data_IF_829991747534
#
_entry.id   IF_829991747534
#
_cell.length_a   1.000
_cell.length_b   1.000
_cell.length_c   1.000
_cell.angle_alpha   90.00
_cell.angle_beta   90.00
_cell.angle_gamma   90.00
#
_symmetry.space_group_name_H-M   'P 1'
#
loop_
_entity.id
_entity.type
_entity.pdbx_description
1 polymer ?
#
# COMPACT_ATOMS: atom_id res chain seq x y z
N UNK A 1 46.96 -30.93 -55.48
CA UNK A 1 46.42 -29.77 -54.63
C UNK A 1 45.15 -29.03 -54.49
N UNK A 2 44.63 -29.63 -55.47
CA UNK A 2 42.75 -28.21 -55.66
C UNK A 2 42.01 -29.35 -54.47
N UNK A 3 42.51 -31.03 -54.55
CA UNK A 3 41.65 -31.47 -53.33
C UNK A 3 41.76 -31.28 -52.24
N UNK A 4 42.91 -31.28 -51.97
CA UNK A 4 43.90 -30.38 -50.36
C UNK A 4 42.91 -28.96 -49.80
N UNK A 5 42.86 -27.94 -51.45
CA UNK A 5 42.69 -26.80 -50.93
C UNK A 5 40.79 -27.12 -50.87
N UNK A 6 40.23 -27.60 -51.69
CA UNK A 6 38.63 -27.97 -51.48
C UNK A 6 38.12 -28.18 -49.98
N UNK A 7 39.14 -29.57 -49.15
CA UNK A 7 39.10 -29.96 -48.35
C UNK A 7 39.39 -29.23 -46.97
N UNK A 8 40.23 -28.04 -47.26
CA UNK A 8 40.43 -26.98 -46.07
C UNK A 8 39.25 -25.99 -46.23
N UNK A 9 38.68 -25.91 -47.57
CA UNK A 9 37.64 -24.88 -47.47
C UNK A 9 36.68 -25.19 -47.04
N UNK A 10 35.99 -26.49 -47.18
CA UNK A 10 34.91 -27.35 -46.44
C UNK A 10 35.17 -26.98 -44.96
N UNK A 11 36.40 -27.13 -44.38
CA UNK A 11 36.71 -27.45 -43.01
C UNK A 11 36.44 -25.88 -42.25
N UNK A 12 37.13 -25.02 -42.95
CA UNK A 12 37.12 -23.67 -42.29
C UNK A 12 35.75 -23.28 -42.42
N UNK A 13 34.49 -23.44 -43.08
CA UNK A 13 33.27 -22.98 -43.48
C UNK A 13 32.63 -23.90 -42.22
N UNK A 14 32.71 -25.52 -42.34
CA UNK A 14 32.65 -25.98 -41.19
C UNK A 14 32.60 -25.01 -39.58
N UNK A 15 33.80 -24.94 -39.26
CA UNK A 15 34.50 -24.07 -37.92
C UNK A 15 33.94 -22.92 -37.87
N UNK A 16 33.86 -21.83 -39.24
CA UNK A 16 32.89 -20.99 -39.50
C UNK A 16 31.49 -20.92 -38.56
N UNK A 17 31.09 -22.40 -39.09
CA UNK A 17 29.64 -22.12 -38.96
C UNK A 17 29.41 -22.62 -37.53
N UNK A 18 30.54 -23.62 -36.89
CA UNK A 18 30.12 -24.19 -35.32
C UNK A 18 30.56 -22.91 -34.79
N UNK A 19 31.57 -21.78 -34.83
CA UNK A 19 31.37 -20.35 -34.38
C UNK A 19 31.00 -19.55 -34.29
N UNK A 20 29.88 -19.37 -35.23
CA UNK A 20 29.05 -18.75 -35.60
C UNK A 20 27.62 -19.58 -34.44
N UNK A 21 27.26 -20.48 -34.50
CA UNK A 21 26.30 -21.21 -33.74
C UNK A 21 26.73 -21.37 -32.43
N UNK A 22 27.90 -21.43 -31.83
CA UNK A 22 28.59 -21.51 -30.24
C UNK A 22 28.47 -19.64 -29.99
N UNK A 23 28.79 -18.77 -30.91
CA UNK A 23 28.50 -17.22 -30.37
C UNK A 23 26.70 -17.01 -29.97
N UNK A 24 26.05 -17.55 -31.03
CA UNK A 24 24.63 -17.06 -31.14
C UNK A 24 24.21 -17.72 -29.83
N UNK A 25 24.66 -19.13 -29.99
CA UNK A 25 24.39 -20.12 -28.29
C UNK A 25 24.48 -19.00 -26.75
N UNK A 26 25.60 -19.09 -26.77
CA UNK A 26 26.44 -18.03 -26.01
C UNK A 26 25.52 -16.66 -25.86
N UNK A 27 25.11 -15.86 -26.67
CA UNK A 27 24.34 -14.66 -26.73
C UNK A 27 22.95 -14.97 -26.56
N UNK A 28 22.37 -15.88 -26.95
CA UNK A 28 20.65 -16.55 -26.31
C UNK A 28 20.81 -16.87 -25.05
N UNK A 29 21.80 -17.50 -24.63
CA UNK A 29 21.67 -18.30 -22.82
C UNK A 29 22.06 -16.85 -22.60
N UNK A 30 22.81 -16.42 -22.15
CA UNK A 30 23.65 -15.30 -21.49
C UNK A 30 22.66 -14.11 -21.17
N UNK A 31 21.49 -13.40 -22.36
CA UNK A 31 20.95 -12.52 -21.71
C UNK A 31 19.47 -12.69 -20.92
N UNK A 32 19.60 -12.45 -19.62
CA UNK A 32 18.56 -12.60 -18.87
C UNK A 32 17.13 -12.26 -19.16
N UNK A 33 16.29 -13.23 -20.11
CA UNK A 33 14.87 -12.71 -19.88
C UNK A 33 14.13 -13.92 -19.53
N UNK A 34 12.70 -13.38 -18.99
CA UNK A 34 11.84 -13.95 -18.51
C UNK A 34 10.37 -13.62 -19.46
N UNK A 35 9.77 -14.55 -19.50
CA UNK A 35 8.06 -14.54 -20.17
C UNK A 35 7.35 -14.46 -19.18
N UNK A 36 7.56 -14.34 -17.59
CA UNK A 36 6.70 -14.91 -16.74
C UNK A 36 7.69 -13.23 -15.90
N UNK A 37 6.20 -12.80 -16.27
CA UNK A 37 6.25 -10.71 -14.87
C UNK A 37 5.22 -10.47 -15.67
N UNK A 38 4.55 -9.95 -14.09
CA UNK A 38 3.47 -9.49 -13.99
C UNK A 38 3.27 -7.94 -13.48
N UNK A 39 2.28 -7.40 -14.11
CA UNK A 39 2.37 -5.82 -13.82
C UNK A 39 1.56 -5.79 -12.44
N UNK A 40 1.87 -5.01 -11.60
CA UNK A 40 1.58 -5.09 -9.95
C UNK A 40 1.34 -3.39 -10.21
N UNK A 41 0.45 -3.30 -8.97
CA UNK A 41 0.16 -2.03 -8.39
C UNK A 41 -0.17 -1.59 -7.19
N UNK A 42 -0.26 -0.97 -6.96
CA UNK A 42 -0.28 -0.05 -5.27
C UNK A 42 -2.07 0.04 -4.92
N UNK A 43 -2.63 -1.20 -4.00
CA UNK A 43 -3.78 -1.35 -3.72
C UNK A 43 -3.87 -0.91 -2.27
N UNK A 44 -4.56 0.39 -2.58
CA UNK A 44 -4.79 0.62 -0.99
C UNK A 44 -6.69 0.34 -0.70
N UNK A 45 -6.68 -0.48 0.18
CA UNK A 45 -7.98 -1.25 0.75
C UNK A 45 -8.84 0.21 1.60
N UNK A 46 -10.11 0.29 1.17
CA UNK A 46 -10.50 1.49 1.74
C UNK A 46 -11.60 0.75 2.65
N UNK A 47 -11.37 1.24 4.00
CA UNK A 47 -12.18 0.77 5.02
C UNK A 47 -13.11 1.84 5.69
N UNK A 48 -13.85 1.62 6.36
CA UNK A 48 -14.73 2.53 7.24
C UNK A 48 -13.69 2.77 8.62
N UNK A 49 -13.75 4.07 9.16
CA UNK A 49 -12.95 4.56 10.21
C UNK A 49 -13.76 4.18 11.64
N UNK A 50 -15.49 4.38 11.22
CA UNK A 50 -16.94 4.37 12.04
C UNK A 50 -17.30 3.35 11.40
N UNK A 51 -18.53 2.95 12.65
CA UNK A 51 -19.18 2.06 12.24
C UNK A 51 -20.44 2.15 11.61
N UNK A 52 -21.30 2.10 11.28
CA UNK A 52 -22.43 2.72 10.71
C UNK A 52 -23.14 2.07 9.23
N UNK A 53 -24.85 2.66 9.30
CA UNK A 53 -25.14 1.85 7.90
C UNK A 53 -24.71 2.97 7.34
N UNK A 54 -24.67 2.57 5.45
CA UNK A 54 -24.09 3.77 4.61
C UNK A 54 -25.19 4.35 4.38
N UNK A 55 -25.20 5.82 4.20
CA UNK A 55 -26.38 6.14 3.38
C UNK A 55 -26.34 6.27 1.57
N UNK A 56 -25.62 6.89 1.68
CA UNK A 56 -24.68 7.36 -0.12
C UNK A 56 -23.71 6.38 -0.59
N UNK A 57 -23.51 5.79 -1.64
CA UNK A 57 -22.13 5.77 -2.60
C UNK A 57 -22.20 6.41 -3.67
N UNK A 58 -21.34 7.48 -3.56
CA UNK A 58 -21.03 8.57 -4.72
C UNK A 58 -20.53 8.08 -5.97
N UNK A 59 -19.83 6.67 -5.67
CA UNK A 59 -18.63 6.40 -6.70
C UNK A 59 -19.08 5.04 -7.19
N UNK A 60 -18.49 5.02 -8.73
CA UNK A 60 -19.43 3.17 -9.38
C UNK A 60 -17.80 2.36 -9.08
N UNK A 61 -17.75 1.30 -9.65
CA UNK A 61 -17.05 0.17 -9.86
C UNK A 61 -16.00 0.76 -11.26
N UNK A 62 -15.00 0.70 -11.44
CA UNK A 62 -13.62 0.68 -12.53
C UNK A 62 -13.97 2.61 -12.76
N UNK A 63 -14.40 3.78 -11.38
CA UNK A 63 -14.17 4.85 -11.80
C UNK A 63 -13.22 5.64 -11.53
N UNK A 64 -12.43 6.28 -11.71
CA UNK A 64 -11.26 7.52 -11.52
C UNK A 64 -11.76 8.63 -10.51
N UNK A 65 -11.08 8.71 -9.42
CA UNK A 65 -11.21 9.41 -8.59
C UNK A 65 -9.46 10.19 -8.19
N UNK A 66 -9.68 11.59 -7.81
CA UNK A 66 -8.92 11.89 -7.04
C UNK A 66 -8.36 11.98 -5.77
N UNK A 67 -7.38 12.23 -5.58
CA UNK A 67 -7.30 12.18 -3.98
C UNK A 67 -8.05 13.23 -2.97
N UNK A 68 -8.95 12.93 -2.30
CA UNK A 68 -9.65 13.42 -1.03
C UNK A 68 -11.47 13.42 -1.78
N UNK A 69 -11.02 12.52 -2.92
CA UNK A 69 -12.66 12.53 -3.29
C UNK A 69 -13.85 11.72 -2.04
N UNK A 70 -15.10 12.11 -2.11
CA UNK A 70 -15.43 11.56 -1.29
C UNK A 70 -16.25 10.55 -2.04
N UNK A 71 -15.94 8.96 -1.27
CA UNK A 71 -16.51 7.62 -1.77
C UNK A 71 -17.81 7.33 -1.29
N UNK A 72 -17.85 7.12 -0.32
CA UNK A 72 -19.26 7.05 0.47
C UNK A 72 -19.64 7.69 1.86
N UNK A 73 -20.74 7.47 2.36
CA UNK A 73 -21.34 8.42 3.90
C UNK A 73 -22.10 7.76 4.08
N UNK A 74 -21.71 7.03 5.53
CA UNK A 74 -22.25 6.74 6.78
C UNK A 74 -23.19 7.57 7.41
N UNK A 75 -24.21 7.06 8.37
CA UNK A 75 -24.96 7.50 8.68
C UNK A 75 -24.60 8.28 9.39
N UNK A 76 -24.76 9.66 9.65
CA UNK A 76 -24.02 11.12 10.74
C UNK A 76 -25.00 11.22 11.71
N UNK A 77 -26.22 10.50 11.76
CA UNK A 77 -27.25 11.37 12.32
C UNK A 77 -27.04 10.51 14.25
N UNK A 78 -26.49 9.59 14.43
CA UNK A 78 -25.93 9.21 15.21
C UNK A 78 -24.88 9.85 15.82
N UNK A 79 -23.63 10.21 15.20
CA UNK A 79 -22.35 10.90 15.65
C UNK A 79 -22.55 12.33 15.51
N UNK A 80 -23.69 13.15 14.86
CA UNK A 80 -24.54 14.39 15.36
C UNK A 80 -25.09 14.33 16.65
N UNK A 81 -25.56 13.16 16.89
CA UNK A 81 -26.34 13.58 18.13
C UNK A 81 -25.27 13.10 19.28
N UNK A 82 -24.17 12.45 19.07
CA UNK A 82 -22.92 12.07 20.50
C UNK A 82 -22.61 13.75 20.52
N UNK A 83 -22.07 13.83 19.06
CA UNK A 83 -21.60 15.25 19.69
C UNK A 83 -22.28 16.53 20.00
N UNK A 84 -23.63 16.60 20.03
CA UNK A 84 -24.63 17.54 20.50
C UNK A 84 -24.56 17.33 22.05
N UNK A 85 -24.56 16.48 22.16
CA UNK A 85 -24.53 15.73 24.11
C UNK A 85 -23.10 15.91 24.30
N UNK A 86 -22.02 15.78 23.88
CA UNK A 86 -20.68 16.34 24.28
C UNK A 86 -20.55 17.67 24.73
N UNK A 87 -21.44 18.43 23.52
CA UNK A 87 -21.14 20.01 23.66
C UNK A 87 -21.91 20.26 25.02
N UNK A 88 -22.99 19.63 25.07
CA UNK A 88 -24.21 19.77 26.83
C UNK A 88 -23.29 19.58 27.33
N UNK A 89 -22.40 18.20 27.86
CA UNK A 89 -21.49 18.29 28.72
C UNK A 89 -20.57 19.35 29.10
N UNK A 90 -19.79 20.24 27.81
CA UNK A 90 -18.89 20.93 27.88
C UNK A 90 -19.71 21.81 28.40
N UNK A 91 -20.60 22.44 27.63
CA UNK A 91 -21.50 23.90 28.73
C UNK A 91 -21.42 23.67 30.45
N UNK A 92 -22.04 22.26 30.56
CA UNK A 92 -22.16 22.06 31.91
C UNK A 92 -20.93 22.52 32.56
N UNK A 93 -19.72 21.65 32.10
CA UNK A 93 -18.15 22.15 32.71
C UNK A 93 -17.67 23.33 32.89
N UNK A 94 -17.97 23.90 31.92
CA UNK A 94 -17.69 25.51 31.61
C UNK A 94 -18.68 25.99 32.58
N UNK A 95 -19.94 26.03 33.19
CA UNK A 95 -20.61 26.60 33.60
C UNK A 95 -20.03 26.34 35.20
N UNK A 96 -20.18 25.26 35.12
CA UNK A 96 -19.57 24.30 37.06
C UNK A 96 -18.38 25.52 37.19
N UNK A 97 -17.68 25.42 36.21
CA UNK A 97 -16.12 26.20 36.65
C UNK A 97 -15.84 27.46 36.53
N UNK A 98 -17.21 28.05 36.42
CA UNK A 98 -17.49 29.40 36.51
C UNK A 98 -17.57 29.66 37.84
N UNK A 99 -19.26 28.47 38.00
CA UNK A 99 -19.37 28.96 39.52
C UNK A 99 -18.37 28.57 40.80
N UNK A 100 -17.76 27.28 40.62
CA UNK A 100 -16.55 27.39 41.36
C UNK A 100 -15.63 28.41 41.63
N UNK A 101 -14.66 29.01 40.47
CA UNK A 101 -14.53 30.47 40.30
C UNK A 101 -15.22 31.15 41.37
N UNK A 102 -16.23 31.73 40.76
CA UNK A 102 -16.80 32.82 41.80
C UNK A 102 -16.62 32.38 42.87
N UNK A 103 -17.02 30.87 43.78
CA UNK A 103 -17.11 31.05 44.90
C UNK A 103 -15.87 30.99 45.63
N UNK A 104 -14.45 30.55 44.92
CA UNK A 104 -13.39 30.95 45.41
C UNK A 104 -12.89 31.92 45.35
N UNK A 105 -13.45 33.10 44.65
CA UNK A 105 -12.80 34.63 44.81
C UNK A 105 -13.73 35.39 45.86
N UNK A 106 -14.97 35.33 45.86
CA UNK A 106 -16.14 35.29 47.54
C UNK A 106 -15.16 34.89 48.50
N UNK A 107 -14.67 33.92 48.57
CA UNK A 107 -13.65 33.22 49.92
C UNK A 107 -12.47 33.93 50.03
N UNK A 108 -11.54 33.69 49.02
CA UNK A 108 -10.60 35.50 49.04
C UNK A 108 -10.61 36.82 48.89
N UNK A 109 -11.66 36.92 48.93
CA UNK A 109 -12.43 38.35 49.23
C UNK A 109 -12.77 38.87 50.87
N UNK A 110 -12.91 37.78 51.50
CA UNK A 110 -13.21 37.75 53.17
C UNK A 110 -12.04 37.93 53.92
N UNK A 111 -12.30 38.62 55.14
CA UNK A 111 -10.81 38.56 55.89
C UNK A 111 -10.78 37.39 56.63
N UNK A 112 -9.49 37.18 57.06
CA UNK A 112 -9.02 36.23 57.19
C UNK A 112 -9.25 35.69 58.96
N UNK A 113 -10.18 36.31 59.60
CA UNK A 113 -10.93 36.08 60.89
C UNK A 113 -12.36 35.80 60.14
N UNK A 114 -12.89 35.37 58.87
CA UNK A 114 -14.35 34.85 58.36
C UNK A 114 -13.92 33.62 57.99
N UNK A 115 -12.72 33.62 57.21
CA UNK A 115 -12.46 32.06 56.38
C UNK A 115 -11.45 31.43 56.65
N UNK A 116 -11.68 30.50 57.44
CA UNK A 116 -9.88 29.43 57.48
C UNK A 116 -9.05 29.46 56.47
N UNK A 117 -8.20 29.11 56.45
CA UNK A 117 -7.37 28.94 55.71
C UNK A 117 -7.63 27.67 54.83
N UNK A 118 -7.93 26.41 55.58
CA UNK A 118 -8.19 24.95 54.79
C UNK A 118 -9.66 25.74 54.28
N UNK A 119 -10.24 26.55 54.35
CA UNK A 119 -11.66 26.52 53.53
C UNK A 119 -11.14 26.97 52.27
N UNK A 120 -10.03 28.50 51.85
CA UNK A 120 -10.02 28.42 51.17
C UNK A 120 -9.08 27.51 50.27
N UNK A 121 -8.30 26.93 50.23
CA UNK A 121 -7.29 25.99 50.03
C UNK A 121 -8.33 24.31 49.06
N UNK A 122 -9.22 24.14 49.80
CA UNK A 122 -10.55 23.73 49.60
C UNK A 122 -11.41 23.90 48.47
N UNK A 123 -11.62 25.49 48.68
CA UNK A 123 -11.82 26.38 46.98
C UNK A 123 -11.21 25.87 45.77
N UNK A 124 -10.10 26.53 46.12
CA UNK A 124 -9.03 26.46 44.81
C UNK A 124 -8.64 25.15 44.56
N UNK A 125 -8.38 23.89 45.18
CA UNK A 125 -8.43 22.91 44.92
C UNK A 125 -9.79 22.42 43.84
N UNK A 126 -11.32 22.93 44.49
CA UNK A 126 -12.70 22.74 43.62
C UNK A 126 -12.47 23.10 42.54
N UNK A 127 -11.80 24.56 41.82
CA UNK A 127 -11.29 25.40 40.99
C UNK A 127 -10.86 24.71 39.79
N UNK A 128 -9.32 23.71 40.31
CA UNK A 128 -8.85 22.99 39.59
C UNK A 128 -9.30 21.43 39.00
N UNK A 129 -10.08 21.33 40.12
CA UNK A 129 -10.94 19.90 39.56
C UNK A 129 -12.16 20.06 38.67
N UNK A 130 -12.66 21.55 38.59
CA UNK A 130 -13.50 22.03 37.93
C UNK A 130 -12.90 22.23 36.29
N UNK A 131 -11.68 22.42 36.67
CA UNK A 131 -10.77 23.11 35.37
C UNK A 131 -10.18 21.27 34.69
N UNK A 132 -9.83 20.58 34.78
CA UNK A 132 -9.66 19.24 34.60
C UNK A 132 -11.59 18.80 34.25
N UNK A 133 -11.89 19.01 35.06
CA UNK A 133 -13.23 18.54 34.02
C UNK A 133 -13.35 18.96 33.02
N UNK A 134 -13.18 20.13 32.86
CA UNK A 134 -13.71 21.09 31.50
C UNK A 134 -13.19 20.78 30.33
N UNK A 135 -11.27 20.70 31.38
CA UNK A 135 -10.59 19.43 30.02
C UNK A 135 -10.90 17.94 29.42
N UNK A 136 -11.63 17.92 29.93
CA UNK A 136 -12.00 15.82 29.82
C UNK A 136 -13.47 16.29 28.82
N UNK A 137 -14.01 17.62 29.11
CA UNK A 137 -15.49 17.61 28.35
C UNK A 137 -14.65 18.21 26.76
N UNK A 138 -13.89 19.35 27.04
CA UNK A 138 -13.13 19.74 25.68
C UNK A 138 -12.81 18.31 25.10
N UNK A 139 -12.15 17.85 25.54
CA UNK A 139 -11.59 16.41 24.69
C UNK A 139 -12.22 15.59 24.03
N UNK A 140 -13.95 15.76 25.03
CA UNK A 140 -15.00 14.33 24.09
C UNK A 140 -15.12 15.00 22.85
N UNK A 141 -15.84 16.37 22.93
CA UNK A 141 -15.89 17.20 21.50
C UNK A 141 -15.24 17.08 20.77
N UNK A 142 -13.85 16.94 20.71
CA UNK A 142 -13.14 16.96 19.94
C UNK A 142 -12.60 15.49 19.05
N UNK A 143 -13.30 14.32 20.38
CA UNK A 143 -13.41 13.10 19.49
C UNK A 143 -14.61 13.02 19.17
N UNK A 144 -15.83 13.15 19.28
CA UNK A 144 -17.25 13.48 18.92
C UNK A 144 -17.21 13.79 17.47
N UNK A 145 -16.53 15.18 17.00
CA UNK A 145 -16.62 16.07 16.23
C UNK A 145 -15.43 14.86 14.87
N UNK A 146 -14.78 14.30 15.61
CA UNK A 146 -13.66 13.54 14.65
C UNK A 146 -14.04 12.77 13.90
N UNK A 147 -15.26 11.60 15.28
CA UNK A 147 -16.02 10.46 14.66
C UNK A 147 -17.22 10.60 14.12
N UNK A 148 -17.47 11.86 13.76
CA UNK A 148 -18.35 12.95 13.04
C UNK A 148 -17.81 12.87 11.46
N UNK A 149 -16.66 13.42 11.21
CA UNK A 149 -15.98 13.67 10.01
C UNK A 149 -15.29 12.64 9.51
N UNK A 150 -15.22 11.48 10.37
CA UNK A 150 -15.23 10.38 9.80
C UNK A 150 -16.59 9.44 9.20
N UNK A 151 -17.48 9.80 9.35
CA UNK A 151 -18.85 9.46 8.39
C UNK A 151 -18.36 9.53 7.07
N UNK A 152 -17.72 10.49 6.87
CA UNK A 152 -17.34 10.53 5.11
C UNK A 152 -16.08 10.56 5.25
N UNK A 153 -16.22 9.02 4.31
CA UNK A 153 -14.95 8.11 3.93
C UNK A 153 -14.67 8.66 2.20
N UNK A 154 -13.46 8.82 2.32
CA UNK A 154 -12.34 9.51 1.33
C UNK A 154 -11.76 8.91 0.63
N UNK A 155 -11.14 9.25 -0.71
CA UNK A 155 -9.95 8.50 -1.18
C UNK A 155 -8.90 9.16 -0.48
N UNK A 156 -8.01 8.21 -0.11
CA UNK A 156 -6.75 8.78 0.65
C UNK A 156 -5.70 9.09 -0.41
N UNK A 157 -5.45 8.69 -1.69
CA UNK A 157 -4.41 8.82 -2.96
C UNK A 157 -5.86 8.83 -4.41
N UNK A 158 -5.30 9.41 -5.24
CA UNK A 158 -5.68 9.36 -6.74
C UNK A 158 -5.92 8.20 -7.30
N UNK A 159 -6.39 7.40 -7.92
CA UNK A 159 -6.46 5.95 -8.14
C UNK A 159 -8.20 5.49 -8.91
N UNK A 160 -8.42 4.35 -9.38
CA UNK A 160 -9.14 3.72 -10.06
C UNK A 160 -9.65 2.84 -8.88
N UNK A 161 -11.27 2.95 -8.58
CA UNK A 161 -12.02 2.03 -7.67
C UNK A 161 -12.11 0.63 -8.20
N UNK A 162 -11.96 -0.43 -7.55
CA UNK A 162 -12.30 -1.66 -7.96
C UNK A 162 -12.90 -2.17 -6.74
N UNK A 163 -13.65 -3.51 -7.30
CA UNK A 163 -14.29 -4.81 -6.42
C UNK A 163 -15.46 -3.75 -5.61
N UNK A 164 -15.80 -2.76 -6.24
CA UNK A 164 -17.30 -1.95 -5.20
C UNK A 164 -18.17 -2.82 -4.88
N UNK A 165 -18.13 -3.42 -4.13
CA UNK A 165 -19.45 -4.13 -3.32
C UNK A 165 -20.52 -3.50 -2.30
N UNK A 166 -19.70 -2.92 -1.98
CA UNK A 166 -20.96 -1.50 -1.01
C UNK A 166 -21.88 -1.24 -1.82
N UNK A 167 -23.46 -0.98 -1.32
CA UNK A 167 -24.34 -0.58 -1.74
C UNK A 167 -25.21 0.20 -0.57
N UNK A 168 -25.81 1.25 -1.35
CA UNK A 168 -26.92 2.48 0.07
C UNK A 168 -27.55 1.24 1.03
N UNK A 169 -27.25 1.35 1.54
CA UNK A 169 -28.25 0.77 3.12
C UNK A 169 -27.39 -0.74 3.81
N UNK A 170 -26.32 -1.14 3.22
CA UNK A 170 -25.52 -1.86 3.85
C UNK A 170 -24.66 -1.44 5.17
N UNK A 171 -24.56 -2.02 5.73
CA UNK A 171 -23.67 -1.86 7.25
C UNK A 171 -22.20 -1.83 7.06
N UNK A 172 -21.50 -0.98 7.37
CA UNK A 172 -20.19 -1.12 7.47
C UNK A 172 -19.67 -1.05 9.21
N UNK A 173 -18.76 -1.95 9.18
CA UNK A 173 -17.94 -2.09 10.16
C UNK A 173 -16.86 -1.87 10.17
N UNK A 174 -15.89 -1.55 11.50
CA UNK A 174 -15.40 -0.87 11.43
C UNK A 174 -13.78 -1.35 11.44
N UNK A 175 -12.95 -1.19 10.68
CA UNK A 175 -11.69 -1.95 10.01
C UNK A 175 -11.87 -2.85 8.80
N UNK A 176 -13.36 -3.17 8.17
CA UNK A 176 -13.27 -4.24 7.55
C UNK A 176 -13.32 -3.26 6.11
N UNK A 177 -12.70 -3.88 4.88
CA UNK A 177 -12.61 -3.29 3.75
C UNK A 177 -13.91 -3.58 3.03
N UNK A 178 -13.96 -2.57 2.15
CA UNK A 178 -15.63 -1.84 1.35
C UNK A 178 -14.99 -1.63 0.18
N UNK A 179 -14.65 -1.24 -0.36
CA UNK A 179 -13.49 -1.27 -1.58
C UNK A 179 -12.23 -1.29 -1.68
N UNK A 180 -11.58 -1.60 -2.92
CA UNK A 180 -10.27 -1.49 -3.16
C UNK A 180 -9.63 -0.54 -4.01
N UNK A 181 -9.00 -0.18 -3.94
CA UNK A 181 -8.48 1.64 -4.38
C UNK A 181 -7.17 1.33 -5.48
N UNK A 182 -6.78 1.13 -6.49
CA UNK A 182 -5.39 1.04 -7.07
C UNK A 182 -5.14 2.31 -7.76
N UNK A 183 -3.67 3.01 -7.30
CA UNK A 183 -3.23 4.25 -7.39
C UNK A 183 -2.80 4.13 -8.48
N UNK A 184 -2.81 5.51 -9.32
CA UNK A 184 -2.76 5.83 -10.54
C UNK A 184 -1.51 5.75 -11.24
N UNK A 185 -0.72 6.72 -10.29
CA UNK A 185 1.46 6.07 -10.66
C UNK A 185 1.68 5.17 -10.08
N UNK A 186 1.50 4.21 -9.44
CA UNK A 186 2.56 3.14 -8.35
C UNK A 186 2.54 1.64 -9.31
N UNK A 187 2.04 1.76 -10.25
CA UNK A 187 2.61 0.55 -11.37
C UNK A 187 3.86 -0.06 -11.24
N UNK A 188 4.53 -0.99 -11.36
CA UNK A 188 5.35 -1.68 -11.12
C UNK A 188 5.40 -3.53 -11.72
N UNK A 189 6.41 -3.64 -12.05
CA UNK A 189 6.60 -5.02 -12.30
C UNK A 189 7.57 -6.35 -11.76
N UNK A 190 6.58 -7.15 -11.13
CA UNK A 190 7.72 -8.44 -10.68
C UNK A 190 7.99 -9.47 -11.59
N UNK A 191 9.00 -9.62 -12.04
CA UNK A 191 9.56 -10.25 -13.27
C UNK A 191 10.19 -11.23 -12.13
N UNK A 192 10.05 -12.75 -12.66
CA UNK A 192 10.38 -14.13 -11.79
C UNK A 192 11.24 -14.57 -12.97
N UNK A 193 12.73 -14.26 -12.31
CA UNK A 193 13.79 -14.96 -13.34
C UNK A 193 13.87 -16.31 -12.65
N UNK A 194 14.30 -17.43 -13.31
CA UNK A 194 15.05 -18.92 -12.99
C UNK A 194 16.07 -18.45 -12.00
N UNK A 195 16.22 -19.16 -11.05
CA UNK A 195 17.55 -18.99 -10.18
C UNK A 195 19.04 -19.23 -11.02
N UNK A 196 19.03 -20.16 -12.02
CA UNK A 196 20.19 -20.27 -12.86
C UNK A 196 20.53 -18.76 -13.60
N UNK A 197 19.40 -18.27 -13.87
CA UNK A 197 19.41 -16.89 -14.81
C UNK A 197 19.76 -15.75 -14.38
N UNK A 198 19.46 -15.66 -12.84
CA UNK A 198 19.92 -14.69 -11.76
C UNK A 198 21.34 -13.95 -11.77
N UNK A 199 22.19 -14.67 -11.73
CA UNK A 199 23.82 -14.00 -12.08
C UNK A 199 23.91 -13.13 -13.21
N UNK A 200 22.72 -13.21 -13.92
CA UNK A 200 22.88 -11.96 -15.36
C UNK A 200 22.35 -10.18 -14.99
N UNK A 201 21.67 -10.84 -13.36
CA UNK A 201 20.61 -9.81 -13.05
C UNK A 201 21.48 -8.82 -12.29
N UNK A 202 21.59 -7.18 -12.19
CA UNK A 202 21.72 -6.53 -11.66
C UNK A 202 21.20 -5.40 -10.98
N UNK A 203 21.31 -4.98 -10.00
CA UNK A 203 20.12 -3.75 -9.36
C UNK A 203 20.83 -2.32 -10.40
N UNK A 204 19.82 -1.78 -11.18
CA UNK A 204 19.85 -0.35 -11.46
C UNK A 204 20.49 -0.77 -13.02
N UNK A 205 20.44 -2.22 -13.70
CA UNK A 205 20.26 -2.48 -14.72
C UNK A 205 19.24 -1.91 -15.88
N UNK A 206 19.12 -1.86 -17.05
CA UNK A 206 18.00 -1.40 -17.61
C UNK A 206 17.21 -2.50 -18.09
N UNK A 207 15.80 -2.23 -18.44
CA UNK A 207 14.79 -3.64 -18.22
C UNK A 207 14.31 -3.11 -19.70
N UNK A 208 13.89 -4.17 -20.51
CA UNK A 208 13.03 -3.60 -21.72
C UNK A 208 11.78 -4.94 -21.39
N UNK A 209 10.60 -4.29 -21.19
CA UNK A 209 8.65 -4.65 -21.17
C UNK A 209 8.88 -4.78 -22.37
N UNK A 210 7.76 -5.65 -22.57
CA UNK A 210 6.80 -6.04 -23.71
C UNK A 210 5.86 -6.58 -22.64
N UNK A 211 4.27 -5.67 -22.95
CA UNK A 211 2.98 -6.08 -22.58
C UNK A 211 2.64 -7.48 -23.81
N UNK A 212 1.86 -8.50 -22.84
CA UNK A 212 1.63 -9.83 -23.65
C UNK A 212 -0.07 -8.87 -24.64
N UNK A 213 0.14 -9.07 -26.07
CA UNK A 213 -0.88 -7.96 -26.87
C UNK A 213 -0.13 -6.53 -27.15
N UNK A 214 0.53 -5.93 -26.75
CA UNK A 214 1.18 -4.73 -27.15
C UNK A 214 2.30 -4.89 -27.85
N UNK A 215 2.79 -4.06 -28.96
CA UNK A 215 3.71 -3.96 -29.95
C UNK A 215 4.76 -3.23 -29.56
N UNK A 216 4.73 -1.78 -28.29
CA UNK A 216 5.16 -1.34 -28.34
C UNK A 216 6.23 -2.00 -27.07
N UNK A 217 7.63 -1.83 -26.56
CA UNK A 217 8.24 -2.18 -25.23
C UNK A 217 8.33 -0.56 -24.43
N UNK A 218 7.60 -1.16 -23.05
CA UNK A 218 8.11 -0.05 -21.98
C UNK A 218 10.01 0.06 -21.80
N UNK A 219 10.15 0.87 -21.36
CA UNK A 219 11.71 1.32 -20.53
C UNK A 219 11.26 1.02 -19.14
N UNK A 220 12.17 0.54 -18.68
CA UNK A 220 12.02 -0.05 -16.59
C UNK A 220 14.18 -0.10 -16.42
N UNK A 221 14.13 -0.20 -14.82
CA UNK A 221 14.62 -0.38 -14.38
C UNK A 221 14.95 -1.43 -13.30
N UNK A 222 16.06 -2.55 -12.98
CA UNK A 222 15.63 -3.06 -11.89
C UNK A 222 15.91 -2.57 -10.47
N UNK A 223 14.79 -2.58 -9.58
CA UNK A 223 15.04 -1.74 -8.47
C UNK A 223 15.54 -2.58 -7.33
N UNK A 224 14.93 -3.77 -7.35
CA UNK A 224 15.31 -4.59 -6.36
C UNK A 224 14.93 -6.29 -6.58
N UNK A 225 15.74 -7.46 -5.62
CA UNK A 225 15.89 -8.65 -6.19
C UNK A 225 15.14 -9.08 -5.11
N UNK A 226 14.16 -9.90 -4.52
CA UNK A 226 13.35 -9.94 -3.42
C UNK A 226 14.67 -11.02 -2.52
N UNK A 227 14.51 -10.70 -1.49
CA UNK A 227 15.87 -11.55 -0.81
C UNK A 227 15.36 -12.98 0.34
N UNK A 228 13.91 -12.70 -0.08
CA UNK A 228 13.23 -14.12 0.37
C UNK A 228 12.05 -14.53 -0.79
N UNK A 229 11.84 -16.03 -0.43
CA UNK A 229 10.56 -16.54 -1.67
C UNK A 229 10.08 -17.47 -0.51
N UNK A 230 8.42 -17.14 -0.07
CA UNK A 230 8.16 -17.94 0.76
C UNK A 230 7.85 -19.63 -0.11
N UNK A 231 7.80 -20.28 0.09
CA UNK A 231 7.97 -22.34 -0.70
C UNK A 231 6.54 -21.99 -0.60
N UNK A 232 5.58 -21.89 -1.56
CA UNK A 232 4.26 -22.50 -1.76
C UNK A 232 3.84 -23.69 -0.96
N UNK A 233 4.54 -24.62 -0.92
CA UNK A 233 4.48 -25.79 -0.13
C UNK A 233 4.76 -25.85 1.32
N UNK A 234 5.22 -24.86 1.70
CA UNK A 234 5.68 -24.41 3.44
C UNK A 234 3.99 -23.53 3.54
N UNK A 235 3.36 -24.45 3.96
CA UNK A 235 1.95 -24.20 4.89
C UNK A 235 2.61 -24.02 6.12
N UNK A 236 3.57 -22.79 6.24
CA UNK A 236 4.25 -22.37 7.94
C UNK A 236 2.92 -21.33 8.53
N UNK A 237 2.01 -21.88 8.42
CA UNK A 237 1.07 -21.35 9.26
C UNK A 237 2.18 -20.92 10.66
N UNK A 238 1.96 -20.09 11.21
CA UNK A 238 2.34 -19.33 12.89
C UNK A 238 2.72 -20.53 13.88
N UNK A 239 4.24 -20.64 13.69
CA UNK A 239 4.75 -21.06 15.03
C UNK A 239 6.22 -21.77 14.48
N UNK A 240 7.26 -21.77 15.52
CA UNK A 240 8.09 -21.87 15.37
C UNK A 240 8.21 -23.41 15.49
N UNK A 241 8.04 -23.89 14.66
CA UNK A 241 8.85 -25.59 14.46
C UNK A 241 9.29 -25.79 12.77
N UNK A 242 10.54 -26.04 13.07
CA UNK A 242 10.43 -26.97 11.76
C UNK A 242 10.08 -28.05 11.32
N UNK A 243 8.69 -27.92 10.59
CA UNK A 243 8.68 -29.45 9.75
C UNK A 243 8.91 -29.32 9.07
N UNK A 244 9.90 -30.09 8.53
CA UNK A 244 10.75 -30.81 7.22
C UNK A 244 9.79 -31.79 6.64
N UNK A 245 8.84 -31.45 6.09
CA UNK A 245 8.31 -32.91 4.87
C UNK A 245 9.32 -32.74 3.92
N UNK A 246 9.86 -34.28 3.90
CA UNK A 246 10.32 -34.35 2.46
C UNK A 246 9.78 -34.22 1.05
N UNK A 247 9.72 -33.36 0.55
CA UNK A 247 9.41 -33.45 -0.85
C UNK A 247 9.90 -34.11 -1.76
N UNK A 248 9.58 -35.59 -2.21
CA UNK A 248 10.61 -35.97 -2.86
C UNK A 248 9.94 -35.89 -4.45
N UNK A 249 10.46 -34.72 -4.81
CA UNK A 249 9.92 -33.77 -6.20
C UNK A 249 11.12 -34.56 -6.91
N UNK A 250 11.08 -36.11 -7.63
CA UNK A 250 12.27 -36.37 -8.64
C UNK A 250 13.16 -35.65 -9.43
N UNK A 251 12.40 -34.59 -9.77
CA UNK A 251 12.90 -33.03 -10.86
C UNK A 251 12.94 -31.89 -10.39
N UNK A 252 14.35 -31.43 -9.77
CA UNK A 252 14.35 -30.20 -9.34
C UNK A 252 14.14 -29.30 -10.41
N UNK A 253 13.17 -28.46 -10.20
CA UNK A 253 12.99 -27.34 -10.94
C UNK A 253 13.41 -25.98 -10.18
N UNK A 254 13.93 -24.90 -11.17
CA UNK A 254 15.03 -23.92 -10.55
C UNK A 254 13.69 -22.97 -9.93
N UNK A 255 13.83 -22.32 -8.76
CA UNK A 255 13.15 -21.40 -8.42
C UNK A 255 13.13 -20.23 -8.71
N UNK A 256 11.57 -19.95 -9.08
CA UNK A 256 11.30 -18.10 -9.57
C UNK A 256 11.58 -16.93 -8.34
N UNK A 257 12.63 -16.17 -9.13
CA UNK A 257 12.72 -14.96 -7.56
C UNK A 257 12.65 -13.89 -8.29
N UNK A 258 11.46 -13.33 -7.68
CA UNK A 258 10.65 -12.10 -8.34
C UNK A 258 12.13 -11.28 -7.98
N UNK A 259 12.31 -9.94 -9.52
CA UNK A 259 12.75 -8.81 -9.69
C UNK A 259 11.31 -7.73 -9.64
N UNK A 260 11.87 -7.09 -9.03
CA UNK A 260 10.86 -5.92 -9.01
C UNK A 260 11.78 -5.02 -9.96
N UNK A 261 10.84 -4.49 -11.19
CA UNK A 261 11.24 -3.48 -12.00
C UNK A 261 10.31 -2.89 -11.76
N UNK A 262 10.77 -1.31 -11.94
CA UNK A 262 10.25 -0.08 -11.38
C UNK A 262 10.08 0.62 -12.88
N UNK A 263 8.84 0.82 -13.76
CA UNK A 263 8.58 1.51 -14.82
C UNK A 263 9.28 2.83 -15.09
N UNK A 264 9.77 3.31 -16.18
CA UNK A 264 10.50 4.95 -16.21
C UNK A 264 8.83 5.94 -16.95
N UNK A 265 8.02 5.26 -17.68
CA UNK A 265 7.45 5.97 -19.01
C UNK A 265 5.96 5.12 -18.40
N UNK A 266 5.09 5.69 -18.51
CA UNK A 266 3.44 5.24 -18.29
C UNK A 266 3.08 5.31 -20.01
N UNK A 267 2.35 3.92 -20.41
CA UNK A 267 2.09 3.92 -22.09
C UNK A 267 0.59 4.70 -22.14
N UNK A 268 1.22 6.03 -23.18
CA UNK A 268 -0.27 6.94 -23.10
C UNK A 268 -1.25 6.01 -23.88
N UNK A 269 -1.26 5.40 -24.54
CA UNK A 269 -1.94 4.91 -25.51
C UNK A 269 -2.53 3.48 -25.05
N UNK A 270 -2.44 2.79 -23.95
CA UNK A 270 -2.38 1.42 -23.79
C UNK A 270 -2.89 1.51 -22.01
N UNK A 271 -3.73 1.21 -21.33
CA UNK A 271 -4.21 1.29 -20.36
C UNK A 271 -3.75 0.20 -19.34
N UNK A 272 -2.58 0.05 -18.27
CA UNK A 272 -1.98 -0.82 -17.61
C UNK A 272 -3.05 -1.16 -16.93
N UNK A 273 -3.16 -2.60 -16.13
CA UNK A 273 -3.94 -3.30 -15.55
C UNK A 273 -2.95 -4.18 -14.79
N UNK A 274 -3.42 -3.96 -13.23
CA UNK A 274 -2.89 -4.82 -12.21
C UNK A 274 -2.84 -6.03 -12.73
N UNK A 275 -2.28 -7.06 -13.21
CA UNK A 275 -2.19 -8.40 -13.40
C UNK A 275 -2.06 -9.15 -14.65
N UNK A 276 -2.12 -8.13 -15.58
CA UNK A 276 -0.72 -8.13 -16.81
C UNK A 276 -0.21 -8.85 -16.88
N UNK A 277 0.09 -10.12 -17.98
CA UNK A 277 1.51 -10.34 -18.19
C UNK A 277 2.54 -9.95 -19.26
N UNK A 278 3.57 -9.77 -19.04
CA UNK A 278 4.74 -9.51 -19.74
C UNK A 278 5.74 -10.12 -19.84
N UNK A 279 6.76 -9.84 -20.78
CA UNK A 279 8.04 -10.42 -20.52
C UNK A 279 9.04 -8.92 -20.74
N UNK A 280 9.96 -9.38 -19.46
CA UNK A 280 11.21 -8.56 -19.20
C UNK A 280 12.18 -9.47 -20.10
N UNK A 281 13.54 -8.40 -20.87
CA UNK A 281 14.48 -8.76 -21.04
C UNK A 281 15.31 -7.60 -20.17
N UNK A 282 16.59 -8.03 -19.42
CA UNK A 282 17.40 -7.04 -19.35
C UNK A 282 18.60 -6.45 -20.22
N UNK A 283 18.43 -5.36 -19.85
CA UNK A 283 19.80 -4.78 -21.26
C UNK A 283 20.68 -4.80 -20.80
N UNK A 284 21.84 -5.59 -21.31
CA UNK A 284 23.22 -5.72 -20.60
C UNK A 284 23.92 -4.10 -21.34
N UNK A 285 24.38 -3.82 -19.77
CA UNK A 285 25.33 -2.30 -20.54
C UNK A 285 26.46 -2.97 -20.95
N UNK A 286 26.46 -2.58 -22.23
CA UNK A 286 27.47 -2.64 -23.02
C UNK A 286 28.92 -2.22 -22.35
N UNK A 287 29.31 -2.75 -21.63
CA UNK A 287 30.97 -2.72 -20.94
C UNK A 287 31.90 -2.65 -22.15
N UNK A 288 31.52 -1.90 -22.73
CA UNK A 288 32.96 -1.16 -23.33
C UNK A 288 33.64 -0.24 -22.51
N UNK A 289 34.54 -0.42 -21.37
CA UNK A 289 35.92 -0.18 -21.48
C UNK A 289 36.78 -1.54 -20.74
#
# INVERSE_FOLDING_TARGET
MRRFVRVLVTLLVLALAVYLGWRLWHAYMDLPWTRDAVVQAQIVEINGDVSGRVTQVLVKDNQSVAAGALLFRIDPQRYQLALDKAQATLAEASTRLALRREQAARRAGLPAAAVSAEARSDAELAVRVAAEQLRAAQAAVRLAAYDLSRTAVRAPVAGTITHLRLRAGDYAQQGQALLALVEAKSYWIDAYFEQTRLRGVHIGEHARITLLGAHESLPGIVESIAPAIADRESQTGERLQARVRASFNWVRLPSRIPVRIRLLKNPNNFPLVAGMICSVRIEKKSQHQ
#
